data_IF_565061200262
#
_entry.id   IF_565061200262
#
_cell.length_a   1.000
_cell.length_b   1.000
_cell.length_c   1.000
_cell.angle_alpha   90.00
_cell.angle_beta   90.00
_cell.angle_gamma   90.00
#
_symmetry.space_group_name_H-M   'P 1'
#
loop_
_entity.id
_entity.type
_entity.pdbx_description
1 polymer ?
#
# COMPACT_ATOMS: atom_id res chain seq x y z
N UNK A 1 -20.30 0.41 -10.45
CA UNK A 1 -19.02 0.39 -10.54
C UNK A 1 -17.99 0.93 -9.83
N UNK A 2 -16.97 0.65 -9.58
CA UNK A 2 -16.01 1.79 -9.05
C UNK A 2 -15.48 2.36 -10.09
N UNK A 3 -15.05 3.70 -9.87
CA UNK A 3 -14.02 4.69 -10.79
C UNK A 3 -12.62 4.54 -10.64
N UNK A 4 -12.41 3.76 -9.65
CA UNK A 4 -10.52 3.51 -9.35
C UNK A 4 -10.12 1.79 -9.51
N UNK A 5 -8.81 1.78 -9.69
CA UNK A 5 -8.02 0.44 -9.32
C UNK A 5 -7.56 0.69 -8.48
N UNK A 6 -7.53 -0.39 -7.12
CA UNK A 6 -6.30 -0.67 -6.31
C UNK A 6 -4.96 -1.61 -7.20
N UNK A 7 -4.44 -0.70 -6.82
CA UNK A 7 -2.35 -1.25 -7.55
C UNK A 7 -2.10 -2.11 -6.38
N UNK A 8 -1.48 -2.90 -5.97
CA UNK A 8 -0.18 -3.24 -5.07
C UNK A 8 0.82 -3.23 -5.42
N UNK A 9 1.78 -3.86 -4.41
CA UNK A 9 3.16 -4.01 -4.60
C UNK A 9 3.16 -5.18 -6.45
N UNK A 10 4.04 -4.98 -7.34
CA UNK A 10 4.05 -5.63 -8.66
C UNK A 10 4.79 -6.72 -7.92
N UNK A 11 4.12 -8.37 -8.28
CA UNK A 11 4.81 -9.21 -8.13
C UNK A 11 5.71 -9.67 -8.44
N UNK A 12 6.05 -8.87 -9.60
CA UNK A 12 7.27 -9.01 -10.06
C UNK A 12 8.78 -8.54 -9.32
N UNK A 13 8.01 -7.30 -8.67
CA UNK A 13 8.89 -7.01 -7.96
C UNK A 13 8.99 -7.76 -6.59
N UNK A 14 7.69 -8.63 -6.06
CA UNK A 14 7.74 -9.28 -4.53
C UNK A 14 8.99 -10.80 -5.05
N UNK A 15 8.82 -11.25 -6.86
CA UNK A 15 9.28 -12.63 -6.81
C UNK A 15 11.27 -11.84 -7.05
N UNK A 16 11.24 -10.61 -7.25
CA UNK A 16 12.46 -10.65 -7.68
C UNK A 16 13.43 -9.89 -6.00
N UNK A 17 12.50 -9.52 -5.08
CA UNK A 17 12.72 -9.37 -3.37
C UNK A 17 13.22 -10.62 -2.80
N UNK A 18 12.10 -11.71 -2.67
CA UNK A 18 12.57 -13.43 -2.64
C UNK A 18 13.90 -13.97 -3.22
N UNK A 19 14.19 -13.77 -4.24
CA UNK A 19 14.93 -14.07 -5.04
C UNK A 19 16.59 -13.92 -5.09
N UNK A 20 16.46 -12.14 -4.84
CA UNK A 20 17.64 -11.58 -4.14
C UNK A 20 18.19 -11.38 -3.00
N UNK A 21 17.22 -11.56 -1.91
CA UNK A 21 17.38 -10.87 -0.66
C UNK A 21 17.81 -9.32 -0.66
N UNK A 22 17.66 -8.64 -1.51
CA UNK A 22 18.06 -7.40 -1.75
C UNK A 22 16.93 -6.03 -2.19
N UNK A 23 16.89 -5.36 -1.72
CA UNK A 23 15.76 -4.08 -2.43
C UNK A 23 16.56 -2.86 -3.60
N UNK A 24 15.82 -2.47 -3.70
CA UNK A 24 16.09 -1.28 -4.81
C UNK A 24 16.82 -0.18 -4.30
N UNK A 25 17.32 -0.06 -3.11
CA UNK A 25 18.42 0.46 -2.31
C UNK A 25 19.41 -0.07 -1.91
N UNK A 26 19.62 -1.41 -2.31
CA UNK A 26 20.77 -1.93 -1.81
C UNK A 26 20.99 -2.55 -0.48
N UNK A 27 19.48 -2.34 0.69
CA UNK A 27 19.57 -2.68 1.52
C UNK A 27 19.00 -3.91 1.36
N UNK A 28 19.79 -4.86 2.49
CA UNK A 28 19.41 -6.45 2.96
C UNK A 28 17.92 -6.79 3.36
N UNK A 29 17.31 -7.49 2.69
CA UNK A 29 15.95 -7.97 2.92
C UNK A 29 16.02 -8.72 4.50
N UNK A 30 15.33 -8.33 5.23
CA UNK A 30 14.73 -9.16 6.74
C UNK A 30 13.79 -9.91 6.60
N UNK A 31 14.53 -11.23 7.07
CA UNK A 31 12.93 -12.37 7.06
C UNK A 31 12.62 -12.36 8.82
N UNK A 32 11.59 -12.59 9.09
CA UNK A 32 11.26 -12.73 10.51
C UNK A 32 9.67 -12.89 10.46
N UNK A 33 9.10 -13.60 11.44
CA UNK A 33 7.78 -13.78 11.48
C UNK A 33 7.15 -12.76 11.97
N UNK A 34 6.08 -12.60 11.75
CA UNK A 34 5.35 -11.17 11.67
C UNK A 34 4.79 -11.26 13.29
N UNK A 35 5.25 -9.92 13.89
CA UNK A 35 5.07 -9.67 15.35
C UNK A 35 3.78 -8.71 15.49
N UNK A 36 3.05 -8.12 14.37
CA UNK A 36 1.80 -7.41 14.30
C UNK A 36 1.33 -7.91 12.59
N UNK A 37 0.02 -6.98 12.58
CA UNK A 37 -0.98 -7.07 11.50
C UNK A 37 -0.91 -6.42 10.44
N UNK A 38 0.46 -5.65 10.08
CA UNK A 38 0.68 -4.51 9.06
C UNK A 38 0.70 -5.43 7.73
N UNK A 39 0.00 -5.24 6.83
CA UNK A 39 -0.72 -6.54 5.49
C UNK A 39 0.15 -6.74 4.72
N UNK A 40 0.43 -7.87 3.95
CA UNK A 40 1.23 -8.40 2.91
C UNK A 40 1.02 -7.20 1.67
N UNK A 41 1.66 -6.21 1.25
CA UNK A 41 2.07 -5.27 -0.11
C UNK A 41 1.41 -5.96 -0.98
N UNK A 42 1.70 -7.23 -1.59
CA UNK A 42 1.17 -7.97 -2.92
C UNK A 42 -0.15 -8.30 -2.75
N UNK A 43 -0.26 -9.22 -1.68
CA UNK A 43 -1.67 -9.46 -1.56
C UNK A 43 -2.77 -8.63 -0.83
N UNK A 44 -2.41 -8.03 -0.26
CA UNK A 44 -3.20 -6.69 0.44
C UNK A 44 -3.97 -7.51 2.25
N UNK A 45 -2.96 -8.89 2.55
CA UNK A 45 -4.16 -9.82 3.29
C UNK A 45 -2.96 -9.13 4.50
N UNK A 46 -3.97 -8.93 5.75
CA UNK A 46 -3.27 -9.04 7.11
C UNK A 46 -2.07 -9.95 7.27
N UNK A 47 -1.27 -9.88 8.04
CA UNK A 47 -0.26 -11.20 8.31
C UNK A 47 -1.22 -11.60 10.27
N UNK A 48 -0.75 -12.78 10.24
CA UNK A 48 -1.48 -13.34 11.64
C UNK A 48 -0.26 -13.55 12.40
N UNK A 49 0.26 -12.48 13.21
CA UNK A 49 0.93 -12.88 14.49
C UNK A 49 1.39 -13.92 14.86
N UNK A 50 2.76 -14.25 15.18
CA UNK A 50 3.32 -15.65 15.80
C UNK A 50 2.74 -16.60 14.50
N UNK A 51 2.76 -16.26 13.27
CA UNK A 51 2.60 -17.76 12.64
C UNK A 51 2.93 -17.13 11.36
N UNK A 52 2.67 -15.70 10.61
CA UNK A 52 3.43 -15.93 9.22
C UNK A 52 4.69 -15.44 8.96
N UNK A 53 5.67 -15.87 7.76
CA UNK A 53 6.69 -15.86 7.96
C UNK A 53 6.93 -14.48 6.65
N UNK A 54 7.41 -13.26 7.12
CA UNK A 54 7.62 -12.00 6.38
C UNK A 54 8.92 -11.45 6.17
N UNK A 55 8.89 -10.64 4.84
CA UNK A 55 10.26 -10.46 4.24
C UNK A 55 9.72 -8.38 4.46
N UNK A 56 10.76 -8.23 5.09
CA UNK A 56 11.12 -6.65 5.19
C UNK A 56 11.97 -5.84 4.62
N UNK A 57 11.40 -5.20 3.63
CA UNK A 57 12.29 -3.97 2.98
C UNK A 57 12.33 -2.66 2.66
N UNK A 58 12.93 -1.89 2.20
CA UNK A 58 12.10 -0.51 1.65
C UNK A 58 12.07 -0.58 0.24
N UNK A 59 10.84 0.40 0.20
CA UNK A 59 10.06 0.63 -1.17
C UNK A 59 9.60 1.81 -1.23
N UNK A 60 9.67 2.11 -2.58
CA UNK A 60 9.36 3.40 -2.99
C UNK A 60 8.34 3.33 -4.14
N UNK A 61 6.93 3.81 -3.67
CA UNK A 61 6.13 3.80 -5.03
C UNK A 61 6.25 4.73 -6.06
N UNK A 62 7.34 6.17 -6.01
CA UNK A 62 7.21 6.85 -6.69
C UNK A 62 8.19 6.21 -7.79
N UNK A 63 8.57 6.84 -8.81
CA UNK A 63 9.41 6.82 -10.52
C UNK A 63 10.19 7.73 -10.37
N UNK A 64 10.22 8.90 -9.72
CA UNK A 64 10.75 10.10 -9.81
C UNK A 64 11.66 10.07 -8.27
N UNK A 65 12.76 11.22 -8.31
CA UNK A 65 13.04 11.94 -7.06
C UNK A 65 12.61 12.81 -6.90
N UNK A 66 11.90 13.42 -5.92
CA UNK A 66 11.10 14.55 -5.30
C UNK A 66 10.89 14.25 -3.89
N UNK A 67 10.97 15.72 -3.57
CA UNK A 67 10.45 16.12 -1.84
C UNK A 67 9.83 15.35 -1.42
N UNK A 68 8.44 14.72 -1.77
CA UNK A 68 7.48 14.18 -1.32
C UNK A 68 7.69 12.62 -1.38
N UNK A 69 9.02 11.69 -1.77
CA UNK A 69 9.10 10.54 -1.76
C UNK A 69 9.29 10.12 -0.32
N UNK A 70 8.05 9.37 -0.19
CA UNK A 70 7.76 8.83 1.44
C UNK A 70 8.39 7.23 1.33
N UNK A 71 9.71 7.31 1.01
CA UNK A 71 10.46 5.62 0.48
C UNK A 71 10.41 5.00 2.34
N UNK A 72 9.47 3.94 2.52
CA UNK A 72 9.45 3.43 4.06
C UNK A 72 9.51 1.64 3.51
N UNK A 73 9.39 1.25 4.75
CA UNK A 73 9.75 -0.07 5.34
C UNK A 73 7.94 -0.94 4.73
N UNK A 74 8.01 -1.76 4.13
CA UNK A 74 6.77 -2.74 3.12
C UNK A 74 6.91 -4.50 3.79
N UNK A 75 6.10 -5.13 4.01
CA UNK A 75 6.23 -6.23 4.72
C UNK A 75 5.59 -7.07 3.49
N UNK A 76 6.20 -7.99 2.83
CA UNK A 76 5.59 -8.97 2.05
C UNK A 76 5.64 -10.41 2.69
N UNK A 77 4.91 -11.72 2.06
CA UNK A 77 4.98 -13.07 2.82
C UNK A 77 5.77 -13.43 2.25
N UNK A 78 6.85 -14.14 2.95
CA UNK A 78 8.18 -15.02 2.23
C UNK A 78 7.85 -16.02 1.61
N UNK A 79 6.81 -16.51 1.87
CA UNK A 79 6.41 -17.56 0.48
C UNK A 79 5.50 -16.76 -0.42
N UNK A 80 5.84 -17.27 -1.55
CA UNK A 80 4.74 -16.64 -2.82
C UNK A 80 3.23 -17.15 -2.69
N UNK A 81 2.62 -15.86 -3.18
CA UNK A 81 1.12 -16.00 -3.22
C UNK A 81 0.29 -14.80 -3.60
N UNK A 82 -0.74 -15.80 -4.50
CA UNK A 82 -1.55 -14.68 -5.26
C UNK A 82 -1.72 -13.00 -5.08
N UNK A 83 -1.32 -12.42 -6.28
CA UNK A 83 -1.66 -10.62 -5.69
C UNK A 83 -2.47 -11.05 -5.60
N UNK A 84 -3.73 -9.19 -4.81
CA UNK A 84 -4.76 -9.12 -4.46
C UNK A 84 -5.50 -8.69 -6.08
N UNK A 85 -6.65 -9.46 -6.41
CA UNK A 85 -7.56 -9.94 -7.16
C UNK A 85 -8.80 -8.87 -7.83
N UNK A 86 -9.07 -8.02 -6.67
CA UNK A 86 -10.49 -7.65 -6.60
C UNK A 86 -9.94 -6.27 -6.46
N UNK A 87 -9.54 -5.60 -7.86
CA UNK A 87 -8.94 -4.56 -7.97
C UNK A 87 -9.87 -2.98 -8.34
N UNK A 88 -11.06 -3.87 -7.88
CA UNK A 88 -12.23 -2.34 -8.18
C UNK A 88 -13.08 -2.14 -6.39
N UNK A 89 -12.20 -2.71 -5.63
CA UNK A 89 -12.68 -2.87 -4.45
C UNK A 89 -11.41 -2.53 -3.28
N UNK A 90 -11.76 -1.68 -2.34
CA UNK A 90 -10.52 -1.78 -1.51
C UNK A 90 -10.38 -2.96 -0.47
N UNK A 91 -9.29 -3.69 -0.06
CA UNK A 91 -8.81 -4.82 0.79
C UNK A 91 -9.89 -4.81 1.52
N UNK A 92 -11.37 -5.97 2.00
CA UNK A 92 -11.93 -6.46 2.34
C UNK A 92 -11.58 -6.48 4.41
N UNK A 93 -10.53 -7.21 4.08
CA UNK A 93 -10.16 -7.24 5.73
C UNK A 93 -8.77 -6.38 6.20
N UNK A 94 -8.27 -5.34 5.70
CA UNK A 94 -7.66 -4.00 6.04
C UNK A 94 -9.06 -3.20 6.26
N UNK A 95 -10.14 -2.82 5.04
CA UNK A 95 -11.47 -2.01 5.43
C UNK A 95 -11.92 -2.64 7.09
N UNK A 96 -12.11 -4.00 7.13
CA UNK A 96 -12.86 -4.15 8.49
C UNK A 96 -12.12 -3.77 9.45
N UNK A 97 -10.90 -3.86 9.72
CA UNK A 97 -10.00 -3.43 10.97
C UNK A 97 -9.13 -2.11 10.77
N UNK A 98 -10.36 -0.87 11.09
CA UNK A 98 -9.62 0.24 11.35
C UNK A 98 -9.03 0.66 12.36
N UNK A 99 -8.63 -0.44 13.49
CA UNK A 99 -7.92 -0.07 14.78
C UNK A 99 -6.60 -0.59 14.41
N UNK A 100 -6.41 -1.68 13.94
CA UNK A 100 -4.85 -2.28 13.38
C UNK A 100 -4.53 -1.53 12.33
N UNK A 101 -5.59 -1.19 11.36
CA UNK A 101 -5.25 -0.10 9.85
C UNK A 101 -5.96 0.63 10.12
N UNK A 102 -5.62 1.86 10.09
CA UNK A 102 -5.84 3.14 10.99
C UNK A 102 -5.21 3.74 9.04
N UNK A 103 -6.34 4.16 8.60
CA UNK A 103 -5.82 4.76 6.98
C UNK A 103 -5.91 6.33 6.70
N UNK A 104 -4.85 6.74 5.88
CA UNK A 104 -4.84 7.74 5.11
C UNK A 104 -5.07 8.01 4.23
N UNK A 105 -5.14 8.59 3.25
CA UNK A 105 -5.30 8.58 1.91
C UNK A 105 -4.51 9.77 1.53
N UNK A 106 -3.26 9.76 0.71
CA UNK A 106 -2.30 11.13 0.16
C UNK A 106 -2.72 10.47 -1.16
N UNK A 107 -3.03 12.04 -1.48
CA UNK A 107 -3.19 12.21 -3.49
C UNK A 107 -2.25 12.99 -3.97
N UNK A 108 -2.05 12.47 -5.11
CA UNK A 108 -0.73 13.12 -6.09
C UNK A 108 -0.78 13.66 -7.14
N UNK A 109 -0.08 14.48 -7.73
CA UNK A 109 -0.51 15.23 -9.06
C UNK A 109 0.09 14.31 -10.21
N UNK A 110 -0.01 14.31 -11.22
CA UNK A 110 1.18 13.51 -12.68
C UNK A 110 2.05 13.81 -12.58
N UNK A 111 2.98 14.56 -11.75
CA UNK A 111 4.17 15.29 -11.50
C UNK A 111 4.70 14.84 -10.27
N UNK A 112 3.64 13.65 -9.68
CA UNK A 112 3.87 13.11 -8.09
C UNK A 112 4.30 14.11 -7.28
N UNK A 113 3.30 15.38 -7.24
CA UNK A 113 3.74 16.37 -6.27
C UNK A 113 2.55 16.20 -5.05
N UNK A 114 2.32 15.95 -4.21
CA UNK A 114 1.24 15.50 -2.62
C UNK A 114 0.38 17.18 -3.03
N UNK A 115 -0.88 16.97 -3.48
CA UNK A 115 -1.61 17.73 -3.58
C UNK A 115 -3.38 17.73 -2.33
N UNK A 116 -3.31 16.06 -1.84
CA UNK A 116 -4.02 15.79 -0.88
C UNK A 116 -3.70 15.23 -0.11
N UNK A 117 -4.36 15.38 1.49
CA UNK A 117 -4.47 14.60 2.60
C UNK A 117 -5.60 14.35 2.94
N UNK A 118 -5.79 13.55 3.68
CA UNK A 118 -7.30 13.02 4.72
C UNK A 118 -6.57 11.41 5.08
N UNK A 119 -7.68 11.89 6.28
CA UNK A 119 -7.47 10.79 7.38
C UNK A 119 -8.65 9.85 6.90
N UNK A 120 -9.12 8.46 6.64
CA UNK A 120 -10.18 8.04 6.23
C UNK A 120 -11.18 7.83 7.66
N UNK A 121 -10.56 7.94 8.94
CA UNK A 121 -10.94 7.78 10.06
C UNK A 121 -11.90 6.65 10.08
N UNK A 122 -13.33 7.04 10.39
CA UNK A 122 -14.82 5.77 10.50
C UNK A 122 -15.58 5.67 9.30
N UNK A 123 -14.75 6.86 8.21
CA UNK A 123 -15.41 6.35 6.96
C UNK A 123 -15.69 5.36 5.81
N UNK A 124 -16.19 5.06 5.18
CA UNK A 124 -16.11 3.84 3.99
C UNK A 124 -15.07 4.64 3.31
N UNK A 125 -13.94 3.53 3.03
CA UNK A 125 -12.31 3.96 2.61
C UNK A 125 -12.59 3.52 0.57
N UNK A 126 -13.36 2.94 0.36
CA UNK A 126 -14.36 3.08 -1.20
C UNK A 126 -15.05 3.96 -1.67
N UNK A 127 -15.95 4.24 -0.51
CA UNK A 127 -17.05 6.04 -1.05
C UNK A 127 -16.26 6.80 -0.95
N UNK A 128 -14.96 7.24 0.29
CA UNK A 128 -14.21 8.51 0.05
C UNK A 128 -13.23 8.25 -0.92
N UNK A 129 -12.50 7.24 -1.33
CA UNK A 129 -11.94 7.49 -2.63
C UNK A 129 -12.52 8.04 -3.92
N UNK A 130 -13.65 7.49 -4.14
CA UNK A 130 -14.94 7.81 -5.04
C UNK A 130 -14.66 9.67 -4.67
N UNK A 131 -15.60 9.86 -3.56
CA UNK A 131 -15.55 11.18 -3.54
C UNK A 131 -14.36 12.30 -3.59
N UNK A 132 -12.77 11.51 -3.36
CA UNK A 132 -12.17 12.46 -3.65
C UNK A 132 -11.54 12.60 -4.68
N UNK A 133 -10.92 11.40 -5.16
CA UNK A 133 -11.42 11.29 -7.05
C UNK A 133 -12.23 12.22 -8.06
N UNK A 134 -13.39 12.61 -7.65
CA UNK A 134 -14.52 13.20 -8.21
C UNK A 134 -14.18 14.83 -7.69
N UNK A 135 -13.89 15.14 -6.52
CA UNK A 135 -14.22 16.78 -6.06
C UNK A 135 -12.73 17.49 -6.22
N UNK A 136 -11.63 16.43 -6.27
CA UNK A 136 -10.25 16.83 -6.83
C UNK A 136 -9.49 16.35 -7.71
N UNK A 137 -9.74 17.21 -9.19
CA UNK A 137 -9.45 16.81 -10.31
C UNK A 137 -7.82 16.77 -10.78
N UNK A 138 -7.44 17.60 -9.66
CA UNK A 138 -6.03 17.57 -9.84
C UNK A 138 -5.07 16.54 -9.18
N UNK A 139 -5.90 15.44 -8.72
CA UNK A 139 -5.59 14.26 -7.99
C UNK A 139 -5.17 13.48 -9.36
N UNK A 140 -3.76 12.87 -9.30
CA UNK A 140 -4.10 11.86 -10.67
C UNK A 140 -4.04 10.51 -10.22
N UNK A 141 -3.59 9.86 -8.86
CA UNK A 141 -3.47 9.13 -8.12
C UNK A 141 -3.49 8.85 -6.41
N UNK A 142 -4.17 8.24 -6.02
CA UNK A 142 -3.85 8.40 -4.24
C UNK A 142 -3.04 7.11 -3.34
N UNK A 143 -2.42 7.15 -2.92
CA UNK A 143 -1.83 5.88 -1.64
C UNK A 143 -2.68 6.12 -0.46
N UNK A 144 -3.20 4.61 -0.79
CA UNK A 144 -3.74 4.44 0.85
C UNK A 144 -2.18 4.06 1.87
N UNK A 145 -2.19 4.57 2.85
CA UNK A 145 -1.03 4.68 4.03
C UNK A 145 -1.90 4.48 5.24
N UNK A 146 -0.89 3.56 5.76
CA UNK A 146 -0.98 3.25 7.08
C UNK A 146 -0.97 4.84 7.97
N UNK A 147 -1.97 5.25 8.85
CA UNK A 147 -2.06 6.73 8.92
C UNK A 147 -1.11 6.80 10.55
N UNK A 148 -0.75 5.97 11.19
CA UNK A 148 0.17 6.20 12.36
C UNK A 148 1.31 5.61 12.04
N UNK A 149 1.43 4.74 11.49
CA UNK A 149 3.02 4.34 10.58
C UNK A 149 3.58 5.37 9.38
N UNK A 150 2.71 5.63 8.76
CA UNK A 150 2.57 6.25 7.38
C UNK A 150 3.22 5.53 5.99
N UNK A 151 3.45 4.21 6.57
CA UNK A 151 4.02 3.23 5.61
C UNK A 151 2.96 2.97 4.37
N UNK A 152 3.48 2.79 3.05
CA UNK A 152 2.44 2.41 2.18
C UNK A 152 1.82 1.02 2.30
N UNK A 153 0.72 0.80 1.66
CA UNK A 153 -0.43 -0.30 1.53
C UNK A 153 -0.67 -0.33 0.02
N UNK A 154 -1.29 0.69 -0.41
CA UNK A 154 -1.57 0.29 -2.32
C UNK A 154 -1.60 1.39 -2.71
N UNK A 155 -1.48 1.65 -3.93
CA UNK A 155 -1.61 2.84 -5.05
C UNK A 155 -3.49 2.48 -5.26
N UNK A 156 -3.90 3.74 -5.90
CA UNK A 156 -5.28 3.58 -6.40
C UNK A 156 -5.15 4.59 -7.49
N UNK A 157 -5.60 4.24 -8.71
CA UNK A 157 -5.42 5.03 -9.94
C UNK A 157 -6.85 5.10 -10.16
N UNK A 158 -6.61 6.11 -11.22
CA UNK A 158 -8.64 6.29 -11.84
C UNK A 158 -8.63 4.96 -13.05
N UNK A 159 -10.20 4.98 -12.78
CA UNK A 159 -10.47 4.14 -14.51
C UNK A 159 -11.05 5.13 -15.32
#
# INVERSE_FOLDING_TARGET
>A
MSHFQIVPLPAETARRIRATRQDDFGNPVVEQVATGYGPCRVSLKPFTPQRDQRLLFSYSPFRQANAFNQNGPVFIFAEDGAPYADTRRFPPEIKADQVNFPLSLVGYSTDQRMVFTQLVGEADVDELIEQVLRDHPEVAYLHARNAEASCFICAIERC
#
